data_IF_777135454380
#
_entry.id   IF_777135454380
#
_cell.length_a   1.000
_cell.length_b   1.000
_cell.length_c   1.000
_cell.angle_alpha   90.00
_cell.angle_beta   90.00
_cell.angle_gamma   90.00
#
_symmetry.space_group_name_H-M   'P 1'
#
loop_
_entity.id
_entity.type
_entity.pdbx_description
1 polymer ?
#
# COMPACT_ATOMS: atom_id res chain seq x y z
N UNK A 1 -22.38 22.14 -6.08
CA UNK A 1 -22.26 21.07 -4.98
C UNK A 1 -20.71 20.90 -4.94
N UNK A 2 -19.79 21.43 -4.58
CA UNK A 2 -18.54 21.13 -4.34
C UNK A 2 -18.19 19.56 -3.63
N UNK A 3 -17.80 19.04 -3.41
CA UNK A 3 -17.61 17.65 -2.91
C UNK A 3 -16.39 17.89 -2.26
N UNK A 4 -16.14 18.02 -1.22
CA UNK A 4 -15.28 18.58 -0.35
C UNK A 4 -13.74 18.11 -0.28
N UNK A 5 -12.87 19.18 -0.47
CA UNK A 5 -11.35 18.49 -1.13
C UNK A 5 -11.07 18.54 0.61
N UNK A 6 -11.31 17.95 1.55
CA UNK A 6 -10.66 17.39 2.44
C UNK A 6 -9.32 17.13 3.24
N UNK A 7 -8.47 17.06 2.25
CA UNK A 7 -7.16 16.87 2.03
C UNK A 7 -6.52 18.27 2.43
N UNK A 8 -5.13 18.28 3.82
CA UNK A 8 -4.77 19.07 4.22
C UNK A 8 -3.88 19.45 2.93
N UNK A 9 -2.97 18.75 2.13
CA UNK A 9 -1.98 18.97 1.18
C UNK A 9 -2.64 20.14 0.40
N UNK A 10 -3.87 20.31 0.10
CA UNK A 10 -4.24 21.38 -0.79
C UNK A 10 -3.85 22.40 -0.39
N UNK A 11 -3.94 23.08 1.19
CA UNK A 11 -4.03 24.39 1.90
C UNK A 11 -2.15 24.59 1.74
N UNK A 12 -1.01 23.81 1.29
CA UNK A 12 0.15 23.99 0.44
C UNK A 12 0.62 24.06 -1.01
N UNK A 13 -0.90 23.99 -2.11
CA UNK A 13 -0.90 24.24 -3.39
C UNK A 13 -1.50 25.27 -3.68
N UNK A 14 -1.65 25.88 -5.05
CA UNK A 14 -2.39 26.31 -5.56
C UNK A 14 -2.84 25.29 -7.81
N UNK A 15 -3.41 25.98 -7.42
CA UNK A 15 -4.27 25.06 -8.89
C UNK A 15 -3.97 25.41 -9.92
N UNK A 16 -3.21 25.35 -10.77
CA UNK A 16 -2.23 26.57 -12.14
C UNK A 16 -3.48 26.43 -13.11
N UNK A 17 -3.85 25.51 -13.72
CA UNK A 17 -5.19 25.92 -15.10
C UNK A 17 -5.96 25.36 -15.13
N UNK A 18 -6.56 25.07 -13.79
CA UNK A 18 -8.14 24.80 -13.30
C UNK A 18 -8.31 23.29 -13.63
N UNK A 19 -7.32 22.85 -13.78
CA UNK A 19 -7.20 21.37 -13.99
C UNK A 19 -6.87 20.49 -12.29
N UNK A 20 -7.40 20.01 -12.22
CA UNK A 20 -7.11 19.00 -10.38
C UNK A 20 -5.76 18.30 -10.73
N UNK A 21 -5.21 18.29 -11.88
CA UNK A 21 -3.66 17.40 -11.95
C UNK A 21 -2.91 18.51 -11.82
N UNK A 22 -2.64 19.73 -11.55
CA UNK A 22 -1.05 20.54 -11.97
C UNK A 22 -1.49 21.25 -11.03
N UNK A 23 -0.36 21.48 -10.05
CA UNK A 23 -0.25 21.50 -8.40
C UNK A 23 0.56 22.22 -8.59
N UNK A 24 0.58 23.78 -8.31
CA UNK A 24 2.30 24.76 -7.89
C UNK A 24 2.23 24.44 -6.42
N UNK A 25 3.72 24.36 -5.78
CA UNK A 25 3.92 24.38 -4.61
C UNK A 25 3.77 25.81 -3.86
N UNK A 26 3.35 26.14 -3.18
CA UNK A 26 3.44 27.45 -2.32
C UNK A 26 5.16 27.48 -2.47
N UNK A 27 6.20 26.76 -1.77
CA UNK A 27 6.77 26.97 -0.98
C UNK A 27 8.33 26.97 -2.17
N UNK A 28 8.13 26.21 -3.18
CA UNK A 28 9.30 26.26 -4.19
C UNK A 28 8.92 26.77 -5.64
N UNK A 29 7.43 26.87 -5.74
CA UNK A 29 6.98 26.79 -6.76
C UNK A 29 6.76 26.29 -7.51
N UNK A 30 7.36 25.27 -7.82
CA UNK A 30 7.49 24.31 -8.77
C UNK A 30 6.31 23.57 -8.93
N UNK A 31 5.82 23.46 -10.31
CA UNK A 31 4.47 22.92 -11.15
C UNK A 31 4.84 21.31 -11.21
N UNK A 32 4.17 20.77 -10.20
CA UNK A 32 3.24 19.46 -10.02
C UNK A 32 2.42 18.95 -10.98
N UNK A 33 2.90 18.01 -11.77
CA UNK A 33 1.94 17.09 -12.59
C UNK A 33 1.88 15.70 -11.82
N UNK A 34 0.47 15.58 -11.65
CA UNK A 34 0.03 14.31 -11.46
C UNK A 34 -0.69 14.25 -9.92
N UNK A 35 -1.20 15.50 -9.88
CA UNK A 35 -2.24 15.94 -8.62
C UNK A 35 -1.73 15.89 -7.01
N UNK A 36 -2.56 15.42 -5.75
CA UNK A 36 -2.25 15.99 -4.80
C UNK A 36 -1.19 14.40 -4.25
N UNK A 37 -1.36 13.78 -4.51
CA UNK A 37 -0.44 11.89 -4.38
C UNK A 37 1.21 12.53 -4.15
N UNK A 38 1.74 13.10 -5.80
CA UNK A 38 2.87 13.53 -6.15
C UNK A 38 3.30 15.18 -4.76
N UNK A 39 2.28 15.81 -4.79
CA UNK A 39 1.94 16.89 -3.92
C UNK A 39 2.57 16.11 -2.48
N UNK A 40 2.14 15.71 -1.69
CA UNK A 40 2.28 14.79 -0.59
C UNK A 40 4.02 14.58 -0.36
N UNK A 41 3.96 13.75 -1.70
CA UNK A 41 5.61 13.10 -1.71
C UNK A 41 6.80 14.39 -1.56
N UNK A 42 6.18 15.34 -2.16
CA UNK A 42 6.97 16.44 -2.28
C UNK A 42 7.24 17.46 -1.17
N UNK A 43 6.30 17.35 -0.60
CA UNK A 43 6.34 18.17 0.70
C UNK A 43 6.65 17.46 2.02
N UNK A 44 6.61 15.95 2.24
CA UNK A 44 7.14 15.16 3.55
C UNK A 44 8.46 14.69 2.80
N UNK A 45 9.28 15.67 1.33
CA UNK A 45 10.83 15.50 1.62
C UNK A 45 10.76 13.60 1.19
N UNK A 46 10.01 12.88 0.71
CA UNK A 46 9.53 11.31 0.22
C UNK A 46 9.89 11.71 -1.19
N UNK A 47 11.21 11.77 -1.85
CA UNK A 47 11.56 12.21 -3.10
C UNK A 47 11.22 10.52 -3.83
N UNK A 48 10.10 10.20 -3.99
CA UNK A 48 9.19 9.22 -4.64
C UNK A 48 8.47 9.56 -6.05
N UNK A 49 9.02 9.48 -7.33
CA UNK A 49 8.59 10.15 -8.14
C UNK A 49 8.68 11.87 -8.83
N UNK A 50 9.33 12.24 -7.53
CA UNK A 50 9.40 13.69 -7.59
C UNK A 50 10.02 14.08 -6.63
N UNK A 51 11.00 15.07 -7.06
CA UNK A 51 11.90 15.67 -6.58
C UNK A 51 11.80 16.46 -4.81
N UNK A 52 12.25 16.27 -3.77
CA UNK A 52 11.63 16.57 -2.53
C UNK A 52 11.68 18.31 -2.45
N UNK A 53 10.74 19.08 -2.07
CA UNK A 53 10.98 20.40 -1.47
C UNK A 53 12.02 20.89 -0.70
N UNK A 54 12.95 21.37 -0.57
CA UNK A 54 13.83 22.39 0.05
C UNK A 54 13.36 23.56 1.22
N UNK A 55 12.61 24.08 0.60
CA UNK A 55 11.82 25.70 1.25
C UNK A 55 10.41 25.25 2.21
N UNK A 56 9.98 23.93 2.59
CA UNK A 56 9.24 23.45 3.07
C UNK A 56 9.19 23.68 4.70
N UNK A 57 8.89 24.51 5.14
CA UNK A 57 9.08 24.28 6.85
C UNK A 57 8.71 22.86 7.52
N UNK A 58 9.59 22.39 8.59
CA UNK A 58 9.91 21.50 9.40
C UNK A 58 8.34 20.68 9.59
N UNK A 59 7.38 21.49 10.39
CA UNK A 59 6.12 21.16 11.06
C UNK A 59 5.20 20.58 9.92
N UNK A 60 5.41 21.34 8.69
CA UNK A 60 4.77 20.58 7.35
C UNK A 60 5.19 19.42 6.89
N UNK A 61 6.59 19.36 6.50
CA UNK A 61 7.09 17.85 6.17
C UNK A 61 7.06 16.54 7.22
N UNK A 62 6.66 17.19 8.35
CA UNK A 62 6.38 16.16 9.54
C UNK A 62 4.46 15.28 9.44
N UNK A 63 4.11 16.73 9.35
CA UNK A 63 2.75 16.84 9.27
C UNK A 63 1.86 15.67 7.87
N UNK A 64 3.09 16.22 6.73
CA UNK A 64 2.66 15.26 5.21
C UNK A 64 3.25 13.77 5.28
N UNK A 65 4.79 13.55 5.94
CA UNK A 65 5.50 12.18 6.28
C UNK A 65 4.30 11.20 6.86
N UNK A 66 3.57 11.63 8.37
CA UNK A 66 2.96 11.29 9.01
C UNK A 66 1.70 10.38 7.88
N UNK A 67 1.15 11.69 7.59
CA UNK A 67 -0.09 11.39 6.53
C UNK A 67 0.42 9.82 5.23
N UNK A 68 1.28 10.29 4.60
CA UNK A 68 2.21 9.02 3.80
C UNK A 68 2.16 7.63 4.51
N UNK A 69 2.64 7.46 5.37
CA UNK A 69 3.49 6.74 6.64
C UNK A 69 1.91 5.76 6.99
N UNK A 70 0.58 6.48 7.13
CA UNK A 70 -0.20 6.37 7.52
C UNK A 70 -1.27 5.49 6.67
N UNK A 71 -0.71 6.47 5.51
CA UNK A 71 -1.58 5.17 4.37
C UNK A 71 -0.97 4.34 4.18
N UNK A 72 0.08 3.85 4.09
CA UNK A 72 1.07 3.16 3.95
C UNK A 72 0.55 2.03 4.89
N UNK A 73 0.95 2.15 6.98
CA UNK A 73 0.72 0.94 7.11
C UNK A 73 -0.78 0.49 6.98
N UNK A 74 -1.90 1.72 6.57
CA UNK A 74 -3.29 1.13 7.11
C UNK A 74 -3.38 0.02 4.99
N UNK A 75 -2.58 0.13 4.43
CA UNK A 75 -2.02 -0.60 2.69
C UNK A 75 -1.24 -1.98 3.86
N UNK A 76 -0.27 -1.62 4.52
CA UNK A 76 0.20 -3.13 5.03
C UNK A 76 -0.84 -4.06 5.96
N UNK A 77 -1.82 -3.07 6.64
CA UNK A 77 -2.47 -4.34 7.24
C UNK A 77 -3.88 -4.81 6.44
N UNK A 78 -4.28 -4.08 5.65
CA UNK A 78 -5.40 -4.59 4.54
C UNK A 78 -4.71 -5.90 3.56
N UNK A 79 -3.21 -5.96 3.74
CA UNK A 79 -2.56 -7.03 3.05
C UNK A 79 -2.91 -8.34 3.95
N UNK A 80 -2.20 -8.21 5.20
CA UNK A 80 -2.65 -8.88 6.03
C UNK A 80 -4.24 -9.65 6.40
N UNK A 81 -4.61 -8.45 6.37
CA UNK A 81 -6.74 -9.18 7.06
C UNK A 81 -7.05 -10.11 5.74
N UNK A 82 -6.37 -10.19 4.51
CA UNK A 82 -6.79 -11.40 3.67
C UNK A 82 -6.49 -12.36 4.48
N UNK A 83 -5.59 -12.91 5.55
CA UNK A 83 -4.64 -14.16 5.72
C UNK A 83 -5.17 -14.35 7.55
N UNK A 84 -5.94 -13.67 7.57
CA UNK A 84 -6.41 -14.10 9.30
C UNK A 84 -8.06 -13.85 9.40
N UNK A 85 -8.69 -15.11 9.31
CA UNK A 85 -9.88 -15.58 9.85
C UNK A 85 -8.66 -16.72 10.60
N UNK A 86 -8.41 -16.31 11.81
CA UNK A 86 -8.56 -17.03 13.28
C UNK A 86 -7.17 -16.26 13.93
N UNK A 87 -7.47 -15.37 15.63
CA UNK A 87 -7.35 -15.49 16.72
C UNK A 87 -6.54 -14.37 16.89
N UNK A 88 -6.92 -13.00 17.80
CA UNK A 88 -6.27 -12.17 17.75
C UNK A 88 -5.38 -11.92 18.95
N UNK A 89 -4.65 -10.95 19.13
CA UNK A 89 -4.53 -10.28 20.66
C UNK A 89 -3.41 -9.36 20.58
N UNK A 90 -3.71 -8.03 21.38
CA UNK A 90 -3.10 -7.12 22.73
C UNK A 90 -2.09 -6.09 21.12
N UNK A 91 -1.84 -4.97 21.76
CA UNK A 91 -1.48 -3.77 20.92
C UNK A 91 -0.16 -2.87 21.49
N UNK A 92 0.36 -3.92 22.63
CA UNK A 92 1.51 -3.25 22.83
C UNK A 92 3.35 -3.43 22.66
N UNK A 93 3.28 -4.34 21.71
CA UNK A 93 4.69 -4.95 21.35
C UNK A 93 5.70 -4.22 20.46
N UNK A 94 4.54 -4.06 19.06
CA UNK A 94 5.49 -3.13 17.96
C UNK A 94 6.15 -1.94 18.21
N UNK A 95 5.81 -1.26 19.34
CA UNK A 95 6.28 0.00 19.24
C UNK A 95 7.81 0.22 19.22
N UNK A 96 8.53 -1.02 19.68
CA UNK A 96 10.47 -0.60 20.28
C UNK A 96 11.12 -1.00 19.03
N UNK A 97 10.69 -1.89 17.70
CA UNK A 97 11.06 -2.15 16.33
C UNK A 97 11.85 -1.01 15.18
N UNK A 98 11.25 0.14 15.45
CA UNK A 98 10.31 0.88 14.45
C UNK A 98 11.52 2.16 14.02
N UNK A 99 12.37 2.46 15.16
CA UNK A 99 13.44 3.27 15.21
C UNK A 99 14.91 2.97 14.47
N UNK A 100 15.47 1.87 14.19
CA UNK A 100 16.44 1.67 13.65
C UNK A 100 16.71 1.42 11.65
N UNK A 101 15.46 1.70 10.96
CA UNK A 101 15.17 1.35 9.62
C UNK A 101 14.89 2.92 9.15
N UNK A 102 15.30 3.79 9.54
CA UNK A 102 15.31 5.20 9.10
C UNK A 102 16.07 5.51 7.62
N UNK A 103 17.46 4.86 7.74
CA UNK A 103 18.40 5.15 7.11
C UNK A 103 18.05 4.38 5.54
N UNK A 104 17.28 3.21 5.12
CA UNK A 104 17.31 3.01 3.96
C UNK A 104 15.90 3.62 3.33
N UNK A 105 15.16 4.52 3.19
CA UNK A 105 14.39 5.11 2.50
C UNK A 105 14.04 4.76 0.68
N UNK A 106 15.20 3.98 0.50
CA UNK A 106 14.81 3.31 -1.08
C UNK A 106 14.32 2.35 -1.45
N UNK A 107 13.60 1.19 -0.07
CA UNK A 107 12.92 0.31 0.25
C UNK A 107 11.35 0.13 0.30
N UNK A 108 10.94 1.68 1.12
CA UNK A 108 9.96 1.86 2.04
C UNK A 108 9.25 2.28 0.77
N UNK A 109 9.33 2.00 -0.66
CA UNK A 109 8.29 2.69 -1.39
C UNK A 109 8.37 1.81 -3.30
N UNK A 110 8.91 0.23 -3.11
CA UNK A 110 8.90 -0.33 -3.72
C UNK A 110 7.21 -0.57 -3.88
N UNK A 111 6.69 -0.68 -4.45
CA UNK A 111 4.95 -1.73 -4.79
C UNK A 111 5.32 -3.20 -4.99
N UNK A 112 5.37 -3.49 -3.57
CA UNK A 112 5.17 -4.78 -3.83
C UNK A 112 3.74 -5.81 -3.62
N UNK A 113 3.44 -6.02 -5.41
CA UNK A 113 2.53 -6.27 -5.96
C UNK A 113 3.16 -6.67 -6.88
N UNK A 114 4.21 -7.43 -7.36
CA UNK A 114 4.22 -8.39 -9.17
C UNK A 114 2.62 -8.88 -9.01
N UNK A 115 1.63 -8.90 -9.85
CA UNK A 115 0.20 -9.21 -9.82
C UNK A 115 0.69 -10.79 -10.02
N UNK A 116 0.19 -11.91 -9.33
CA UNK A 116 0.67 -13.18 -9.57
C UNK A 116 0.31 -13.22 -10.82
N UNK A 117 0.73 -14.20 -11.53
CA UNK A 117 0.06 -14.84 -12.96
C UNK A 117 -1.01 -15.73 -12.38
N UNK A 118 -1.70 -16.13 -13.56
CA UNK A 118 -3.03 -16.79 -13.22
C UNK A 118 -2.59 -17.86 -13.11
N UNK A 119 -1.52 -18.29 -13.69
CA UNK A 119 -1.19 -19.79 -13.30
C UNK A 119 0.11 -20.45 -11.71
N UNK A 120 0.37 -18.52 -11.18
CA UNK A 120 0.92 -18.95 -9.79
C UNK A 120 -0.25 -18.71 -9.03
N UNK A 121 -1.29 -18.24 -9.13
CA UNK A 121 -2.88 -18.62 -7.98
C UNK A 121 -3.16 -19.65 -8.47
N UNK A 122 -3.43 -20.44 -9.36
CA UNK A 122 -4.07 -22.05 -9.15
C UNK A 122 -3.13 -22.76 -9.12
N UNK A 123 -1.84 -22.80 -8.86
CA UNK A 123 -0.98 -24.19 -8.40
C UNK A 123 -0.96 -24.63 -7.37
N UNK A 124 -1.01 -23.86 -6.20
CA UNK A 124 -0.41 -24.01 -4.70
C UNK A 124 -1.55 -24.97 -3.96
N UNK A 125 -2.61 -23.87 -3.36
CA UNK A 125 -3.35 -24.33 -2.62
C UNK A 125 -4.76 -25.31 -2.80
N UNK A 126 -5.74 -24.81 -3.58
CA UNK A 126 -6.93 -25.10 -3.96
C UNK A 126 -6.76 -26.57 -4.78
N UNK A 127 -5.25 -26.69 -5.93
CA UNK A 127 -5.34 -27.81 -6.16
C UNK A 127 -5.72 -29.10 -4.91
N UNK A 128 -4.06 -28.95 -4.30
CA UNK A 128 -3.74 -29.99 -3.16
C UNK A 128 -5.12 -30.38 -2.44
N UNK A 129 -5.70 -29.19 -2.24
CA UNK A 129 -6.78 -29.71 -1.26
C UNK A 129 -8.28 -30.38 -1.76
N UNK A 130 -8.33 -29.64 -3.59
CA UNK A 130 -9.25 -30.60 -4.09
C UNK A 130 -8.91 -31.91 -4.22
N UNK A 131 -7.19 -32.34 -4.53
CA UNK A 131 -6.92 -33.42 -5.28
C UNK A 131 -6.96 -34.74 -3.68
N UNK A 132 -6.67 -33.96 -2.20
CA UNK A 132 -7.09 -34.59 -0.89
C UNK A 132 -8.53 -35.31 -1.21
N UNK A 133 -9.33 -34.43 -1.09
CA UNK A 133 -10.60 -34.11 -1.45
C UNK A 133 -11.22 -35.57 -1.62
N UNK A 134 -10.52 -35.93 -3.42
CA UNK A 134 -10.46 -36.70 -4.53
C UNK A 134 -10.49 -38.00 -3.94
N UNK A 135 -9.39 -37.83 -3.63
CA UNK A 135 -8.58 -39.66 -2.74
C UNK A 135 -9.53 -39.90 -2.02
N UNK A 136 -9.77 -38.59 -0.73
CA UNK A 136 -10.76 -39.25 0.60
C UNK A 136 -12.00 -40.20 -0.13
N UNK A 137 -12.44 -39.18 -1.33
CA UNK A 137 -13.56 -40.03 -1.56
C UNK A 137 -13.52 -41.12 -2.14
N UNK A 138 -12.89 -41.62 -2.51
CA UNK A 138 -12.51 -42.57 -3.42
C UNK A 138 -12.00 -43.90 -2.27
N UNK A 139 -11.21 -43.59 -1.15
CA UNK A 139 -10.71 -44.08 -0.16
C UNK A 139 -11.86 -44.61 0.60
N UNK A 140 -12.76 -43.92 0.95
CA UNK A 140 -13.85 -44.24 2.39
C UNK A 140 -15.07 -44.79 1.36
N UNK A 141 -15.34 -44.98 0.18
CA UNK A 141 -16.01 -45.59 -0.25
C UNK A 141 -15.46 -46.68 -1.53
N UNK A 142 -14.24 -47.35 -1.11
CA UNK A 142 -13.55 -48.67 -1.38
C UNK A 142 -13.51 -48.38 -3.00
N UNK A 143 -13.85 -47.10 -3.57
CA UNK A 143 -13.60 -47.29 -4.92
C UNK A 143 -12.25 -47.15 -5.86
N UNK A 144 -12.40 -48.38 -6.38
CA UNK A 144 -10.65 -48.66 -7.23
C UNK A 144 -10.63 -47.58 -8.14
N UNK A 145 -9.65 -47.11 -8.01
CA UNK A 145 -8.99 -46.06 -8.79
C UNK A 145 -9.19 -46.21 -10.32
N UNK A 146 -9.13 -47.47 -10.52
CA UNK A 146 -9.08 -48.05 -11.92
C UNK A 146 -10.18 -47.32 -12.78
N UNK A 147 -11.51 -46.79 -11.75
CA UNK A 147 -12.74 -46.39 -12.50
C UNK A 147 -12.68 -44.68 -13.02
N UNK A 148 -11.52 -44.24 -12.57
CA UNK A 148 -11.47 -42.74 -13.31
C UNK A 148 -10.53 -43.15 -14.59
N UNK A 149 -10.66 -42.90 -15.56
CA UNK A 149 -10.00 -42.72 -17.21
C UNK A 149 -10.22 -41.41 -17.80
#
# INVERSE_FOLDING_TARGET
>A
MASGRTDSAWKHCVSVDGKTRNLRCKYCDKVLTGGVYRLKHHLAGTSKDVGACVSVPEDVKKSMMDTVVNLQQIFLKKSISREESSVGQTESGIKRSIEEEIGNSSNIFKRKGSQSTINAIFKKNDREDACKEIARFFYNNAIPFNVAK
#
